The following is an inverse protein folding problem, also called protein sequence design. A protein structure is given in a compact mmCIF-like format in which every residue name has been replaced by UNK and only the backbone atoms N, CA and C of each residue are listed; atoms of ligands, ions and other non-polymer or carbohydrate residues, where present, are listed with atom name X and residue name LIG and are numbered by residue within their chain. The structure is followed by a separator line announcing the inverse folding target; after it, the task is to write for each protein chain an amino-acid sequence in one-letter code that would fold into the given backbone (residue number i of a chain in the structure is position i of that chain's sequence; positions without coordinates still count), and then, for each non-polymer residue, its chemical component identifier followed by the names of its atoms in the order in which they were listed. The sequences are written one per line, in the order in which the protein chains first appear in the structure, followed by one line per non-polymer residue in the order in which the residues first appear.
data_IF_664942979104
#
_entry.id   IF_664942979104
#
_cell.length_a   1.000
_cell.length_b   1.000
_cell.length_c   1.000
_cell.angle_alpha   90.00
_cell.angle_beta   90.00
_cell.angle_gamma   90.00
#
_symmetry.space_group_name_H-M   'P 1'
#
loop_
_entity.id
_entity.type
_entity.pdbx_description
1 polymer ?
#
# COMPACT_ATOMS: atom_id res chain seq x y z
N UNK A 1 -8.90 8.69 7.66
CA UNK A 1 -8.68 9.91 6.57
C UNK A 1 -7.60 9.14 6.13
N UNK A 2 -7.87 9.46 4.44
CA UNK A 2 -7.12 9.28 3.22
C UNK A 2 -5.68 10.05 3.28
N UNK A 3 -4.56 9.49 3.07
CA UNK A 3 -3.44 9.89 2.40
C UNK A 3 -3.34 10.13 1.27
N UNK A 4 -3.50 9.47 0.12
CA UNK A 4 -3.07 9.89 -0.89
C UNK A 4 -4.38 10.68 -1.34
N UNK A 5 -4.16 11.61 -2.38
CA UNK A 5 -5.14 12.38 -2.96
C UNK A 5 -6.01 12.03 -3.87
N UNK A 6 -7.12 12.19 -4.85
CA UNK A 6 -7.82 11.79 -5.56
C UNK A 6 -7.47 11.01 -6.48
N UNK A 7 -6.09 11.77 -7.06
CA UNK A 7 -5.34 11.17 -8.38
C UNK A 7 -4.23 11.23 -8.57
N UNK A 8 -3.10 10.84 -8.68
CA UNK A 8 -1.49 10.28 -8.69
C UNK A 8 -1.55 12.36 -9.26
N UNK A 9 -1.79 13.27 -9.82
CA UNK A 9 -2.00 14.14 -10.31
C UNK A 9 -2.21 15.62 -9.52
N UNK A 10 -3.30 15.41 -8.23
CA UNK A 10 -3.98 15.90 -7.54
C UNK A 10 -2.94 16.61 -7.00
N UNK A 11 -3.49 18.54 -6.64
CA UNK A 11 -2.58 18.96 -6.35
C UNK A 11 -2.59 19.66 -4.82
N UNK A 12 -3.53 18.59 -4.19
CA UNK A 12 -4.36 18.64 -2.69
C UNK A 12 -4.50 20.13 -2.09
N UNK A 13 -5.01 21.21 -2.89
CA UNK A 13 -5.53 22.51 -2.40
C UNK A 13 -6.17 22.74 -1.22
N UNK A 14 -6.89 21.72 -0.75
CA UNK A 14 -7.81 21.70 0.34
C UNK A 14 -7.31 21.23 1.73
N UNK A 15 -6.45 20.65 1.42
CA UNK A 15 -5.19 20.40 2.75
C UNK A 15 -3.73 20.53 2.31
N UNK A 16 -3.07 20.38 3.49
CA UNK A 16 -1.57 21.17 3.47
C UNK A 16 -0.89 19.76 3.81
N UNK A 17 0.56 19.45 2.91
CA UNK A 17 1.38 18.08 3.26
C UNK A 17 1.88 18.03 4.22
N UNK A 18 1.37 18.99 5.81
CA UNK A 18 2.30 18.81 6.90
C UNK A 18 0.93 18.32 8.01
N UNK A 19 0.04 18.57 7.70
CA UNK A 19 -1.57 18.29 7.91
C UNK A 19 -1.57 16.14 7.49
N UNK A 20 -1.40 16.13 6.53
CA UNK A 20 -1.43 15.38 5.82
C UNK A 20 -0.67 14.00 6.72
N UNK A 21 1.19 14.53 6.31
CA UNK A 21 1.81 13.56 7.29
C UNK A 21 1.87 13.00 8.92
N UNK A 22 1.33 14.60 9.25
CA UNK A 22 1.23 14.22 10.81
C UNK A 22 -0.21 13.44 11.21
N UNK A 23 -1.11 13.41 10.18
CA UNK A 23 -2.13 12.36 10.55
C UNK A 23 -1.60 11.18 10.44
N UNK A 24 -1.40 10.89 8.62
CA UNK A 24 -0.74 9.37 8.82
C UNK A 24 0.32 8.95 9.76
N UNK A 25 1.26 9.48 10.32
CA UNK A 25 1.97 9.71 11.53
C UNK A 25 1.31 9.17 12.19
N UNK A 26 0.58 10.25 13.11
CA UNK A 26 0.07 9.46 13.72
C UNK A 26 -1.56 8.39 13.94
N UNK A 27 -1.86 8.61 12.57
CA UNK A 27 -3.48 7.82 12.94
C UNK A 27 -2.62 6.19 12.26
N UNK A 28 -1.80 6.09 11.23
CA UNK A 28 -1.56 4.74 10.76
C UNK A 28 -1.66 3.58 11.50
N UNK A 29 -2.78 2.79 11.12
CA UNK A 29 -3.41 1.69 11.49
C UNK A 29 -2.16 0.26 11.44
N UNK A 30 -1.43 0.57 10.75
CA UNK A 30 -0.26 -0.37 10.74
C UNK A 30 0.73 -0.17 11.98
N UNK A 31 1.09 0.64 12.48
CA UNK A 31 1.96 1.38 13.41
C UNK A 31 1.05 1.04 14.57
N UNK A 32 -0.26 1.71 14.73
CA UNK A 32 -0.63 1.42 15.95
C UNK A 32 -1.45 -0.04 16.18
N UNK A 33 -1.27 -0.74 15.44
CA UNK A 33 -1.49 -2.22 15.28
C UNK A 33 0.05 -2.86 16.48
N UNK A 34 0.99 -2.25 15.70
CA UNK A 34 2.24 -2.65 15.82
C UNK A 34 2.51 -2.63 17.59
N UNK A 35 1.95 -1.35 17.99
CA UNK A 35 2.47 -0.81 19.38
C UNK A 35 1.56 -1.54 20.12
N UNK A 36 0.38 -1.69 19.73
CA UNK A 36 -0.80 -2.68 20.44
C UNK A 36 -0.29 -4.02 20.68
N UNK A 37 -0.04 -4.38 19.67
CA UNK A 37 0.56 -6.05 19.90
C UNK A 37 1.76 -6.50 20.99
N UNK A 38 2.89 -5.30 20.76
CA UNK A 38 3.76 -5.00 21.68
C UNK A 38 3.03 -4.93 23.25
N UNK A 39 2.25 -3.89 23.18
CA UNK A 39 1.67 -3.78 24.47
C UNK A 39 0.81 -4.56 25.41
N UNK A 40 0.08 -5.06 24.43
CA UNK A 40 -1.63 -5.27 25.38
C UNK A 40 -1.47 -7.53 24.78
N UNK A 41 -0.25 -7.79 24.21
CA UNK A 41 -0.85 -8.98 24.27
C UNK A 41 0.80 -9.87 24.56
N UNK A 42 1.22 -9.41 25.51
CA UNK A 42 2.11 -10.31 26.17
C UNK A 42 3.76 -10.60 25.25
N UNK A 43 3.63 -9.71 24.46
CA UNK A 43 4.93 -9.78 23.45
C UNK A 43 4.79 -11.31 22.82
N UNK A 44 3.52 -11.61 22.46
CA UNK A 44 3.20 -13.20 21.30
C UNK A 44 3.74 -12.74 20.14
N UNK A 45 4.26 -11.50 19.50
CA UNK A 45 4.88 -11.00 18.68
C UNK A 45 5.72 -10.31 18.29
N UNK A 46 6.99 -10.47 18.11
CA UNK A 46 8.06 -9.30 18.20
C UNK A 46 8.37 -8.07 17.08
N UNK A 47 9.07 -7.13 17.48
CA UNK A 47 9.39 -6.07 16.51
C UNK A 47 9.85 -7.36 15.17
N UNK A 48 10.82 -7.78 15.46
CA UNK A 48 11.87 -8.33 14.48
C UNK A 48 10.50 -9.45 13.44
N UNK A 49 9.90 -10.27 14.13
CA UNK A 49 8.64 -10.84 13.58
C UNK A 49 7.79 -9.67 12.60
N UNK A 50 7.36 -9.00 13.13
CA UNK A 50 6.66 -7.30 11.91
C UNK A 50 7.74 -6.87 11.02
N UNK A 51 9.10 -6.66 11.18
CA UNK A 51 9.65 -6.44 9.72
C UNK A 51 10.03 -7.42 9.35
N UNK A 52 10.40 -9.28 9.67
CA UNK A 52 10.15 -9.95 8.35
C UNK A 52 8.73 -10.34 7.72
N UNK A 53 7.69 -9.48 7.96
CA UNK A 53 6.32 -9.90 7.50
C UNK A 53 6.49 -8.40 6.40
N UNK A 54 6.70 -6.95 7.14
CA UNK A 54 7.43 -6.06 6.29
C UNK A 54 8.46 -6.56 5.18
N UNK A 55 9.23 -7.28 5.34
CA UNK A 55 10.34 -7.43 3.85
C UNK A 55 9.71 -8.26 3.20
N UNK A 56 9.10 -8.99 3.59
CA UNK A 56 8.24 -10.30 2.44
C UNK A 56 7.15 -9.35 1.93
N UNK A 57 6.62 -8.57 2.33
CA UNK A 57 5.51 -7.35 1.65
C UNK A 57 6.43 -6.66 0.64
N UNK A 58 7.15 -6.23 1.13
CA UNK A 58 8.06 -5.53 0.23
C UNK A 58 8.50 -6.00 -0.82
N UNK A 59 9.27 -7.27 -0.72
CA UNK A 59 9.48 -8.07 -1.68
C UNK A 59 8.59 -8.68 -2.59
N UNK A 60 7.33 -8.94 -2.60
CA UNK A 60 6.50 -8.84 -3.68
C UNK A 60 5.38 -8.09 -3.73
N UNK A 61 5.40 -6.96 -3.15
CA UNK A 61 5.58 -5.61 -4.65
C UNK A 61 6.54 -5.35 -5.46
N UNK A 62 7.58 -5.25 -4.89
CA UNK A 62 8.39 -5.25 -6.02
C UNK A 62 9.17 -6.52 -6.89
N UNK A 63 8.08 -7.06 -6.69
CA UNK A 63 8.25 -8.23 -8.41
C UNK A 63 6.96 -8.42 -8.53
N UNK A 64 6.06 -7.80 -7.68
CA UNK A 64 4.64 -7.79 -8.76
C UNK A 64 4.83 -6.12 -9.91
N UNK A 65 5.99 -5.02 -9.14
CA UNK A 65 5.97 -4.15 -9.76
C UNK A 65 6.95 -4.69 -11.45
N UNK A 66 7.81 -5.37 -11.21
CA UNK A 66 8.82 -5.76 -11.92
C UNK A 66 8.03 -6.89 -13.70
N UNK A 67 6.92 -7.54 -12.66
CA UNK A 67 6.61 -8.27 -13.47
C UNK A 67 5.36 -7.81 -14.47
N UNK A 68 4.82 -6.35 -13.97
CA UNK A 68 4.05 -5.11 -14.41
C UNK A 68 5.00 -4.60 -15.82
N UNK A 69 6.10 -4.16 -15.46
CA UNK A 69 6.85 -3.36 -16.39
C UNK A 69 7.53 -4.50 -17.59
N UNK A 70 7.56 -5.79 -17.20
CA UNK A 70 8.12 -6.70 -18.17
C UNK A 70 7.05 -7.19 -19.13
N UNK A 71 5.74 -7.30 -18.29
CA UNK A 71 4.53 -7.73 -19.13
C UNK A 71 4.19 -7.14 -20.58
N UNK A 72 3.66 -7.73 -21.45
CA UNK A 72 3.79 -7.47 -23.32
C UNK A 72 2.68 -6.80 -22.89
N UNK A 73 2.30 -5.66 -23.70
CA UNK A 73 1.32 -5.09 -24.08
C UNK A 73 0.23 -6.27 -24.22
N UNK A 74 -1.16 -5.77 -24.45
CA UNK A 74 -2.16 -6.67 -24.71
C UNK A 74 -2.36 -6.49 -26.10
N UNK A 75 -2.49 -7.80 -26.85
CA UNK A 75 -2.51 -7.87 -28.04
C UNK A 75 -4.26 -7.07 -28.90
N UNK A 76 -3.68 -6.43 -30.13
CA UNK A 76 -5.05 -5.65 -30.10
C UNK A 76 -5.94 -6.33 -31.09
N UNK A 77 -5.75 -7.79 -31.13
CA UNK A 77 -6.75 -8.86 -31.31
C UNK A 77 -7.66 -9.31 -30.34
N UNK A 78 -7.39 -9.26 -29.08
CA UNK A 78 -7.85 -9.55 -27.68
C UNK A 78 -8.61 -8.88 -27.22
N UNK A 79 -8.71 -7.19 -27.32
CA UNK A 79 -9.88 -6.30 -26.76
C UNK A 79 -10.78 -6.82 -26.77
N UNK A 80 -11.53 -7.00 -28.15
CA UNK A 80 -12.69 -7.39 -27.37
C UNK A 80 -13.12 -8.57 -27.10
N UNK A 81 -12.32 -9.00 -26.82
CA UNK A 81 -12.82 -10.43 -25.57
C UNK A 81 -12.91 -9.49 -24.36
N UNK A 82 -12.44 -8.97 -23.61
CA UNK A 82 -12.79 -7.95 -22.50
C UNK A 82 -14.05 -6.57 -22.73
N UNK A 83 -14.73 -6.75 -23.41
CA UNK A 83 -15.80 -5.71 -23.57
C UNK A 83 -16.83 -5.82 -23.00
N UNK A 84 -17.27 -7.26 -23.15
CA UNK A 84 -18.82 -7.61 -23.15
C UNK A 84 -18.52 -9.25 -22.06
N UNK A 85 -19.32 -9.54 -21.35
CA UNK A 85 -19.16 -10.58 -20.26
C UNK A 85 -19.97 -11.40 -21.04
N UNK A 86 -19.73 -13.08 -20.99
CA UNK A 86 -20.13 -13.99 -21.71
C UNK A 86 -21.12 -14.84 -20.66
#
# INVERSE_FOLDING_TARGET
YRIEGHFVGDPELYRSKEETMKIFHDTDPLKKFREKMAESMNNLVTSAECDEIDAKVDAKIKAAKEFAMDSKQPDASEYMKFVYAD
#
